data_IF_888291931568
#
_entry.id   IF_888291931568
#
_cell.length_a   1.000
_cell.length_b   1.000
_cell.length_c   1.000
_cell.angle_alpha   90.00
_cell.angle_beta   90.00
_cell.angle_gamma   90.00
#
_symmetry.space_group_name_H-M   'P 1'
#
loop_
_entity.id
_entity.type
_entity.pdbx_description
1 polymer ?
#
# COMPACT_ATOMS: atom_id res chain seq x y z
N UNK A 1 -25.10 18.21 -29.69
CA UNK A 1 -25.83 17.67 -28.34
C UNK A 1 -25.17 16.35 -27.77
N UNK A 2 -25.13 15.49 -28.32
CA UNK A 2 -24.49 14.17 -28.00
C UNK A 2 -22.74 14.27 -27.51
N UNK A 3 -21.91 15.26 -28.07
CA UNK A 3 -20.73 15.47 -28.09
C UNK A 3 -20.52 15.86 -26.77
N UNK A 4 -21.10 16.90 -26.04
CA UNK A 4 -20.90 17.18 -24.54
C UNK A 4 -21.74 16.22 -23.57
N UNK A 5 -22.51 15.54 -23.80
CA UNK A 5 -23.20 14.22 -22.71
C UNK A 5 -22.07 13.44 -22.89
N UNK A 6 -21.32 12.80 -23.61
CA UNK A 6 -19.77 12.22 -23.55
C UNK A 6 -18.73 12.92 -23.14
N UNK A 7 -18.63 14.23 -23.40
CA UNK A 7 -17.19 15.06 -22.02
C UNK A 7 -17.85 15.09 -20.64
N UNK A 8 -18.89 15.39 -20.52
CA UNK A 8 -19.23 15.36 -19.07
C UNK A 8 -19.47 14.05 -18.34
N UNK A 9 -19.69 13.13 -18.96
CA UNK A 9 -19.40 11.81 -18.41
C UNK A 9 -18.25 11.48 -18.26
N UNK A 10 -17.36 11.81 -18.91
CA UNK A 10 -16.12 11.51 -18.78
C UNK A 10 -15.25 12.21 -17.55
N UNK A 11 -15.78 13.94 -17.66
CA UNK A 11 -15.36 13.89 -16.36
C UNK A 11 -15.89 13.72 -14.78
N UNK A 12 -16.83 13.74 -15.30
CA UNK A 12 -17.67 12.98 -14.27
C UNK A 12 -17.06 11.78 -13.16
N UNK A 13 -16.71 10.50 -14.24
CA UNK A 13 -16.08 9.31 -14.24
C UNK A 13 -14.97 9.41 -13.60
N UNK A 14 -13.64 10.41 -14.18
CA UNK A 14 -12.54 10.54 -13.58
C UNK A 14 -12.43 11.65 -12.32
N UNK A 15 -13.41 12.72 -12.33
CA UNK A 15 -13.09 12.84 -10.51
C UNK A 15 -13.64 12.03 -9.67
N UNK A 16 -14.89 10.91 -9.99
CA UNK A 16 -15.10 10.03 -9.00
C UNK A 16 -13.82 9.31 -8.84
N UNK A 17 -13.35 8.77 -9.83
CA UNK A 17 -12.14 7.75 -9.73
C UNK A 17 -10.81 9.06 -8.77
N UNK A 18 -10.42 9.83 -9.04
CA UNK A 18 -9.94 10.71 -8.70
C UNK A 18 -9.89 10.66 -6.79
N UNK A 19 -11.23 10.96 -6.52
CA UNK A 19 -12.07 11.33 -5.48
C UNK A 19 -11.66 9.57 -4.48
N UNK A 20 -12.11 8.28 -5.21
CA UNK A 20 -12.07 7.35 -5.16
C UNK A 20 -10.49 6.83 -4.55
N UNK A 21 -9.51 7.33 -5.56
CA UNK A 21 -8.32 6.75 -5.26
C UNK A 21 -7.69 7.58 -4.25
N UNK A 22 -8.11 8.49 -3.68
CA UNK A 22 -7.34 9.67 -2.46
C UNK A 22 -7.96 9.17 -1.15
N UNK A 23 -8.95 8.63 -1.09
CA UNK A 23 -10.08 8.62 -0.11
C UNK A 23 -9.13 7.96 1.29
N UNK A 24 -8.33 7.27 1.20
CA UNK A 24 -7.09 6.87 2.02
C UNK A 24 -5.99 7.42 2.47
N UNK A 25 -5.18 8.56 1.83
CA UNK A 25 -3.98 9.00 1.45
C UNK A 25 -3.59 9.39 3.40
N UNK A 26 -4.89 10.26 3.49
CA UNK A 26 -4.83 10.45 5.17
C UNK A 26 -4.72 9.61 6.24
N UNK A 27 -4.41 8.53 5.51
CA UNK A 27 -4.06 7.26 7.23
C UNK A 27 -3.48 7.61 7.69
N UNK A 28 -1.90 7.27 7.27
CA UNK A 28 -1.15 7.37 8.10
C UNK A 28 -0.56 8.75 8.85
N UNK A 29 -1.19 9.65 7.80
CA UNK A 29 -1.05 11.61 8.16
C UNK A 29 -2.02 11.04 9.69
N UNK A 30 -2.77 10.45 9.67
CA UNK A 30 -3.96 10.63 10.93
C UNK A 30 -3.30 10.07 11.88
N UNK A 31 -2.00 8.96 12.03
CA UNK A 31 -1.96 7.95 12.88
C UNK A 31 -0.48 8.73 13.17
N UNK A 32 -0.07 9.94 12.65
CA UNK A 32 1.83 10.43 12.95
C UNK A 32 2.61 9.07 12.17
N UNK A 33 2.35 8.24 11.24
CA UNK A 33 3.12 7.64 11.00
C UNK A 33 3.86 8.09 10.16
N UNK A 34 4.80 8.18 9.73
CA UNK A 34 5.92 8.28 8.58
C UNK A 34 5.66 7.68 7.03
N UNK A 35 5.51 8.64 6.51
CA UNK A 35 4.78 7.56 5.12
C UNK A 35 5.61 8.82 3.89
N UNK A 36 5.82 8.08 2.64
CA UNK A 36 6.05 8.82 1.33
C UNK A 36 4.76 9.03 0.91
N UNK A 37 4.72 10.11 0.65
CA UNK A 37 3.14 11.02 -0.40
C UNK A 37 3.02 9.60 -1.52
N UNK A 38 1.79 9.26 -1.61
CA UNK A 38 1.01 8.73 -2.45
C UNK A 38 0.78 9.78 -3.40
N UNK A 39 0.81 8.62 -4.83
CA UNK A 39 0.54 9.42 -6.04
C UNK A 39 -0.80 8.70 -6.54
N UNK A 40 -2.05 9.26 -6.54
CA UNK A 40 -3.48 9.11 -7.34
C UNK A 40 -3.42 7.74 -7.93
N UNK A 41 -4.21 6.79 -8.02
CA UNK A 41 -4.18 4.94 -8.81
C UNK A 41 -3.17 4.40 -8.53
N UNK A 42 -2.24 5.11 -8.28
CA UNK A 42 -0.88 4.33 -7.81
C UNK A 42 -0.51 3.89 -6.32
N UNK A 43 -0.56 4.87 -5.45
CA UNK A 43 0.13 5.06 -3.98
C UNK A 43 1.65 5.41 -4.10
N UNK A 44 2.41 4.96 -3.59
CA UNK A 44 3.12 5.28 -2.98
C UNK A 44 4.42 3.85 -4.21
N UNK A 45 3.79 2.95 -4.25
CA UNK A 45 5.03 1.73 -5.12
C UNK A 45 4.52 2.40 -6.63
N UNK A 46 4.20 3.40 -7.24
CA UNK A 46 4.58 4.13 -8.21
C UNK A 46 5.82 3.50 -9.00
N UNK A 47 6.87 3.56 -7.99
CA UNK A 47 8.60 3.79 -8.76
C UNK A 47 8.73 1.61 -9.61
N UNK A 48 8.26 1.10 -8.44
CA UNK A 48 7.96 -0.54 -8.53
C UNK A 48 7.26 -0.86 -9.66
N UNK A 49 5.62 0.17 -9.68
CA UNK A 49 5.47 -0.68 -11.12
C UNK A 49 5.68 0.21 -12.47
N UNK A 50 6.71 1.33 -12.49
CA UNK A 50 7.78 1.73 -13.79
C UNK A 50 8.80 0.72 -13.52
N UNK A 51 8.97 -0.12 -12.92
CA UNK A 51 10.62 -1.04 -12.74
C UNK A 51 11.38 0.18 -12.85
N UNK A 52 11.72 1.02 -11.82
CA UNK A 52 12.28 1.60 -11.68
C UNK A 52 13.08 1.41 -10.03
N UNK A 53 12.58 0.87 -9.47
CA UNK A 53 12.76 0.16 -8.59
C UNK A 53 12.52 -1.57 -8.35
N UNK A 54 13.35 -2.38 -7.47
CA UNK A 54 12.22 -3.59 -7.06
C UNK A 54 11.60 -3.55 -5.84
N UNK A 55 11.29 -4.04 -5.64
CA UNK A 55 9.74 -4.12 -4.03
C UNK A 55 11.07 -4.57 -2.97
N UNK A 56 11.90 -5.02 -3.24
CA UNK A 56 12.92 -5.15 -2.42
C UNK A 56 13.98 -3.78 -2.05
N UNK A 57 13.82 -3.32 -3.31
CA UNK A 57 15.01 -1.61 -3.02
C UNK A 57 13.96 -1.06 -2.14
N UNK A 58 12.62 -1.15 -2.46
CA UNK A 58 11.33 0.32 -2.19
C UNK A 58 11.05 0.05 -0.82
N UNK A 59 10.94 -1.21 -0.42
CA UNK A 59 10.35 -1.36 1.21
C UNK A 59 12.31 -1.47 2.08
N UNK A 60 13.27 -1.55 1.47
CA UNK A 60 14.36 -0.64 2.41
C UNK A 60 14.43 0.88 2.33
N UNK A 61 13.57 1.13 1.15
CA UNK A 61 13.69 2.64 1.53
C UNK A 61 12.73 3.49 2.38
N UNK A 62 11.72 2.67 2.52
CA UNK A 62 10.68 2.71 3.49
C UNK A 62 11.82 2.57 4.90
N UNK A 63 11.81 1.85 5.44
CA UNK A 63 12.63 0.81 6.32
C UNK A 63 13.49 1.86 6.48
N UNK A 64 14.51 2.85 5.72
CA UNK A 64 15.25 3.58 6.05
C UNK A 64 15.09 5.02 6.30
N UNK A 65 13.43 5.54 5.90
CA UNK A 65 12.99 6.69 5.37
C UNK A 65 13.13 7.14 7.07
N UNK A 66 12.64 6.44 8.40
CA UNK A 66 12.75 7.15 9.51
C UNK A 66 13.42 6.30 10.43
N UNK A 67 13.74 6.63 11.78
CA UNK A 67 13.80 6.42 12.91
C UNK A 67 12.61 5.73 13.91
N UNK A 68 12.03 6.20 13.79
CA UNK A 68 10.79 5.42 14.30
C UNK A 68 10.33 3.94 13.80
N UNK A 69 9.61 3.34 14.92
CA UNK A 69 9.39 1.82 14.58
C UNK A 69 8.82 1.44 13.76
N UNK A 70 8.22 1.81 12.92
CA UNK A 70 7.79 1.48 11.57
C UNK A 70 7.47 2.49 10.66
N UNK A 71 7.50 2.67 9.15
CA UNK A 71 7.20 3.40 8.31
C UNK A 71 6.18 2.80 7.46
N UNK A 72 5.38 3.37 7.03
CA UNK A 72 4.36 3.70 6.29
C UNK A 72 4.08 4.03 4.80
N UNK A 73 3.51 3.16 3.79
CA UNK A 73 3.15 3.08 2.58
C UNK A 73 1.83 2.84 1.94
N UNK A 74 1.71 3.06 0.46
CA UNK A 74 0.60 2.66 0.33
C UNK A 74 0.71 1.78 -1.29
N UNK A 75 -0.08 0.58 -0.83
CA UNK A 75 -0.37 -0.18 -2.20
C UNK A 75 -1.57 -0.03 -3.05
N UNK A 76 -1.35 0.62 -4.15
CA UNK A 76 -2.63 1.48 -4.55
C UNK A 76 -3.51 2.62 -3.46
N UNK A 77 -4.37 2.25 -2.95
CA UNK A 77 -5.31 2.89 -1.77
C UNK A 77 -5.29 2.47 -0.75
N UNK A 78 -4.49 1.20 -0.68
CA UNK A 78 -4.19 0.40 0.53
C UNK A 78 -3.20 0.42 1.54
N UNK A 79 -3.28 0.95 2.67
CA UNK A 79 -2.11 1.50 3.47
C UNK A 79 -1.80 0.03 3.61
N UNK A 80 -0.30 0.19 4.02
CA UNK A 80 0.16 -1.02 4.10
C UNK A 80 1.92 -0.17 5.15
N UNK A 81 2.42 -1.38 5.59
CA UNK A 81 3.31 -0.88 6.78
C UNK A 81 4.90 -1.82 6.67
N UNK A 82 6.19 -0.90 6.82
CA UNK A 82 6.98 -1.86 7.15
C UNK A 82 7.69 -1.65 8.67
N UNK A 83 7.45 -2.66 9.12
CA UNK A 83 7.90 -2.82 10.80
C UNK A 83 9.48 -2.91 11.04
N UNK A 84 10.21 -1.59 12.22
CA UNK A 84 11.50 -1.61 12.22
C UNK A 84 11.65 -2.44 13.66
N UNK A 85 10.84 -2.53 14.73
CA UNK A 85 10.96 -2.59 15.67
C UNK A 85 10.72 -4.30 16.44
N UNK A 86 11.80 -4.42 16.72
CA UNK A 86 11.38 -6.27 17.35
C UNK A 86 10.23 -6.44 17.66
N UNK A 87 10.39 -6.02 18.83
CA UNK A 87 8.34 -5.95 19.88
C UNK A 87 7.44 -5.70 19.00
N UNK A 88 7.38 -4.79 17.76
CA UNK A 88 6.29 -4.48 16.88
C UNK A 88 6.07 -5.93 16.28
N UNK A 89 6.96 -6.06 15.45
CA UNK A 89 7.33 -7.73 14.91
C UNK A 89 6.87 -8.71 15.60
N UNK A 90 7.35 -8.86 16.93
CA UNK A 90 7.18 -10.18 17.96
C UNK A 90 5.44 -10.07 17.87
N UNK A 91 5.13 -8.85 18.04
CA UNK A 91 3.37 -8.67 18.32
C UNK A 91 2.80 -8.77 17.28
N UNK A 92 2.97 -8.81 15.91
CA UNK A 92 2.26 -8.95 14.50
C UNK A 92 2.73 -10.49 14.43
N UNK A 93 3.77 -11.19 14.42
CA UNK A 93 3.55 -12.53 14.40
C UNK A 93 3.79 -13.52 15.27
N UNK A 94 3.54 -13.31 16.89
CA UNK A 94 3.26 -14.23 17.83
C UNK A 94 1.66 -13.90 18.34
N UNK A 95 1.99 -12.44 19.19
CA UNK A 95 0.57 -12.13 19.74
C UNK A 95 -0.71 -11.97 19.23
N UNK A 96 -0.30 -11.05 17.67
CA UNK A 96 -1.37 -10.86 16.92
C UNK A 96 -1.43 -11.96 15.90
N UNK A 97 -1.29 -13.19 15.47
CA UNK A 97 -1.35 -13.75 14.45
C UNK A 97 -2.29 -13.94 13.89
N UNK A 98 -3.44 -14.60 14.78
CA UNK A 98 -4.79 -14.56 14.19
C UNK A 98 -5.39 -13.29 13.28
N UNK A 99 -4.73 -12.32 13.29
CA UNK A 99 -5.17 -11.00 13.17
C UNK A 99 -4.52 -10.79 11.84
N UNK A 100 -3.24 -11.54 11.64
CA UNK A 100 -2.66 -11.23 10.24
C UNK A 100 -1.85 -12.54 9.35
N UNK A 101 -2.65 -12.86 9.64
CA UNK A 101 -3.07 -14.57 8.52
C UNK A 101 -2.61 -14.48 7.29
N UNK A 102 -3.10 -13.53 6.67
CA UNK A 102 -3.28 -13.32 4.63
C UNK A 102 -2.18 -12.74 4.28
N UNK A 103 -1.56 -14.19 4.28
CA UNK A 103 -0.17 -13.65 3.27
C UNK A 103 -0.48 -13.44 2.24
N UNK A 104 -0.34 -11.62 1.66
CA UNK A 104 -0.52 -11.18 0.57
C UNK A 104 0.36 -11.81 -0.85
N UNK A 105 1.03 -12.62 -0.74
CA UNK A 105 2.48 -12.77 -1.36
C UNK A 105 1.01 -14.17 -2.13
N UNK A 106 0.92 -14.22 -3.73
CA UNK A 106 0.04 -15.19 -4.51
C UNK A 106 1.43 -16.75 -3.74
N UNK A 107 -0.29 -17.21 -3.61
CA UNK A 107 0.10 -18.53 -3.17
C UNK A 107 0.20 -19.79 -4.43
N UNK A 108 1.46 -19.94 -4.14
CA UNK A 108 1.26 -21.19 -5.24
C UNK A 108 0.60 -22.46 -4.74
N UNK A 109 -0.56 -22.92 -4.62
CA UNK A 109 -1.21 -23.78 -3.76
C UNK A 109 -0.65 -25.46 -4.03
N UNK A 110 -0.51 -25.21 -5.41
CA UNK A 110 0.21 -26.22 -5.93
C UNK A 110 1.57 -26.67 -5.85
N UNK A 111 2.67 -25.83 -5.02
CA UNK A 111 3.83 -26.19 -4.78
C UNK A 111 4.02 -26.37 -3.41
N UNK A 112 3.33 -26.04 -2.68
CA UNK A 112 2.96 -25.51 -1.01
C UNK A 112 3.66 -27.01 -0.48
N UNK A 113 4.49 -27.62 -0.28
CA UNK A 113 5.08 -29.23 0.14
C UNK A 113 4.99 -28.68 2.06
N UNK A 114 4.74 -27.95 2.35
CA UNK A 114 3.88 -27.48 3.56
C UNK A 114 3.21 -27.24 4.47
N UNK A 115 2.06 -27.30 3.36
CA UNK A 115 0.61 -27.02 3.62
C UNK A 115 -0.22 -28.50 3.96
N UNK A 116 0.83 -29.65 4.91
CA UNK A 116 0.24 -30.69 5.24
C UNK A 116 0.77 -30.74 6.72
#
# INVERSE_FOLDING_TARGET
LKMWIFVVALVTLLILGYLYSTRKFDYWKKRNVPHFRPVPFFGTIYPVLMHKRSISQYLCDVYNMTDFSCGGFFLFDKPALVAKDPDLVKSVLMNDFSHFGDRNTAENKENDLLSA
#
